data_IF_922484778271
#
_entry.id   IF_922484778271
#
_cell.length_a   1.000
_cell.length_b   1.000
_cell.length_c   1.000
_cell.angle_alpha   90.00
_cell.angle_beta   90.00
_cell.angle_gamma   90.00
#
_symmetry.space_group_name_H-M   'P 1'
#
loop_
_entity.id
_entity.type
_entity.pdbx_description
1 polymer ?
#
# COMPACT_ATOMS: atom_id res chain seq x y z
N UNK A 1 84.95 46.78 16.22
CA UNK A 1 84.46 45.37 16.13
C UNK A 1 82.89 45.74 16.16
N UNK A 2 82.22 45.28 15.54
CA UNK A 2 80.82 45.36 15.02
C UNK A 2 80.12 44.33 16.05
N UNK A 3 78.83 44.57 15.76
CA UNK A 3 77.34 44.21 16.14
C UNK A 3 76.74 44.66 17.25
N UNK A 4 75.62 45.43 17.12
CA UNK A 4 74.51 45.23 16.52
C UNK A 4 73.39 44.90 17.29
N UNK A 5 72.32 46.10 18.05
CA UNK A 5 71.55 45.79 18.57
C UNK A 5 70.24 44.93 17.88
N UNK A 6 69.32 44.18 18.64
CA UNK A 6 68.33 43.45 18.07
C UNK A 6 67.02 43.53 19.24
N UNK A 7 66.16 44.76 18.76
CA UNK A 7 65.23 44.74 19.99
C UNK A 7 64.28 43.52 19.33
N UNK A 8 64.02 42.80 19.65
CA UNK A 8 62.84 41.83 19.29
C UNK A 8 61.61 42.62 19.95
N UNK A 9 60.62 43.29 19.25
CA UNK A 9 59.76 43.45 19.47
C UNK A 9 58.23 42.35 19.39
N UNK A 10 58.15 41.82 20.38
CA UNK A 10 56.60 40.46 20.52
C UNK A 10 55.51 41.30 20.15
N UNK A 11 54.78 41.58 18.76
CA UNK A 11 53.42 41.92 18.74
C UNK A 11 52.49 40.47 18.83
N UNK A 12 51.81 40.73 20.31
CA UNK A 12 51.08 39.76 20.16
C UNK A 12 49.76 40.10 19.57
N UNK A 13 49.33 39.40 18.50
CA UNK A 13 48.20 39.86 17.65
C UNK A 13 47.31 38.80 18.19
N UNK A 14 45.86 39.36 19.39
CA UNK A 14 44.84 38.63 20.12
C UNK A 14 44.01 38.59 18.54
N UNK A 15 43.71 37.96 18.13
CA UNK A 15 42.71 37.41 16.87
C UNK A 15 41.35 36.32 18.09
N UNK A 16 40.49 37.69 18.78
CA UNK A 16 39.27 37.11 18.85
C UNK A 16 38.79 36.47 17.98
N UNK A 17 38.84 35.44 18.11
CA UNK A 17 37.35 34.37 16.98
C UNK A 17 36.18 34.17 17.84
N UNK A 18 35.35 35.17 17.61
CA UNK A 18 34.23 35.46 18.28
C UNK A 18 33.38 34.15 17.50
N UNK A 19 33.69 32.85 17.86
CA UNK A 19 33.26 31.45 17.37
C UNK A 19 31.53 32.13 17.76
N UNK A 20 30.63 33.23 17.35
CA UNK A 20 29.51 32.58 17.04
C UNK A 20 28.85 31.21 17.22
N UNK A 21 27.71 30.85 17.85
CA UNK A 21 27.24 29.61 18.19
C UNK A 21 26.53 28.94 16.73
N UNK A 22 27.47 28.59 15.82
CA UNK A 22 26.90 27.89 14.49
C UNK A 22 25.57 26.93 14.84
N UNK A 23 24.65 27.96 15.54
CA UNK A 23 23.53 26.98 15.31
C UNK A 23 23.39 25.86 13.39
N UNK A 24 24.16 25.07 13.62
CA UNK A 24 24.32 23.81 12.51
C UNK A 24 22.67 23.31 13.33
N UNK A 25 21.84 22.94 12.77
CA UNK A 25 20.56 22.54 12.40
C UNK A 25 21.24 21.33 12.66
N UNK A 26 21.20 20.67 13.17
CA UNK A 26 21.78 19.24 13.36
C UNK A 26 20.95 18.25 13.13
N UNK A 27 20.91 17.81 11.73
CA UNK A 27 19.81 17.41 10.60
C UNK A 27 18.76 16.41 11.45
N UNK A 28 17.54 16.79 11.11
CA UNK A 28 16.85 16.20 11.49
C UNK A 28 17.03 14.74 11.31
N UNK A 29 16.26 13.69 11.88
CA UNK A 29 16.08 12.24 11.55
C UNK A 29 15.49 12.34 10.56
N UNK A 30 16.40 11.32 9.18
CA UNK A 30 15.22 10.91 8.29
C UNK A 30 14.31 9.70 8.64
N UNK A 31 12.97 10.10 8.62
CA UNK A 31 12.29 8.90 8.86
C UNK A 31 12.20 7.81 8.20
N UNK A 32 12.71 7.70 7.01
CA UNK A 32 13.23 6.55 6.43
C UNK A 32 13.79 5.80 6.70
N UNK A 33 15.06 6.25 7.69
CA UNK A 33 16.04 5.24 8.84
C UNK A 33 15.57 4.88 9.61
N UNK A 34 14.10 5.17 10.25
CA UNK A 34 13.68 4.98 11.52
C UNK A 34 12.93 3.44 11.33
N UNK A 35 13.28 2.85 11.79
CA UNK A 35 13.24 1.22 12.11
C UNK A 35 11.92 1.12 12.38
N UNK A 36 10.40 0.06 11.46
CA UNK A 36 9.15 0.26 12.39
C UNK A 36 9.16 -1.00 13.18
N UNK A 37 8.24 -0.26 13.76
CA UNK A 37 7.85 -1.34 15.54
C UNK A 37 7.94 -2.59 14.77
N UNK A 38 6.71 -2.74 13.75
CA UNK A 38 6.36 -4.27 13.46
C UNK A 38 5.06 -4.85 14.43
N UNK A 39 4.87 -4.42 15.06
CA UNK A 39 3.66 -4.72 16.18
C UNK A 39 2.55 -3.51 16.60
N UNK A 40 1.50 -4.31 16.21
CA UNK A 40 0.29 -2.76 16.09
C UNK A 40 0.31 -2.93 18.07
N UNK A 41 -0.33 -1.49 18.54
CA UNK A 41 -0.28 -1.65 20.07
C UNK A 41 -1.86 -1.98 19.66
N UNK A 42 -2.88 -2.30 21.57
CA UNK A 42 -3.27 -2.80 21.69
C UNK A 42 -4.31 -4.35 21.34
N UNK A 43 -3.03 -5.32 20.80
CA UNK A 43 -2.73 -6.47 20.59
C UNK A 43 -3.25 -7.14 21.95
N UNK A 44 -4.72 -7.82 21.54
CA UNK A 44 -5.19 -8.60 22.88
C UNK A 44 -4.93 -8.18 24.44
N UNK A 45 -5.50 -7.15 24.65
CA UNK A 45 -5.66 -6.69 25.75
C UNK A 45 -6.17 -7.47 26.93
N UNK A 46 -5.53 -7.69 28.03
CA UNK A 46 -6.06 -8.31 29.00
C UNK A 46 -7.34 -7.92 30.02
N UNK A 47 -7.51 -6.30 29.73
CA UNK A 47 -8.36 -5.71 30.68
C UNK A 47 -7.94 -5.27 32.10
N UNK A 48 -6.59 -5.42 32.13
CA UNK A 48 -5.25 -4.89 33.33
C UNK A 48 -4.55 -3.71 32.67
N UNK A 49 -4.47 -3.33 31.36
CA UNK A 49 -3.93 -2.70 30.95
C UNK A 49 -2.52 -3.29 30.08
N UNK A 50 -2.25 -4.72 29.89
CA UNK A 50 -1.50 -5.30 29.31
C UNK A 50 -2.08 -5.79 28.14
N UNK A 51 -0.96 -5.99 27.35
CA UNK A 51 -1.34 -6.23 25.62
C UNK A 51 -0.16 -7.25 25.52
N UNK A 52 -0.60 -7.65 24.21
CA UNK A 52 0.44 -8.82 23.86
C UNK A 52 1.60 -8.25 22.86
N UNK A 53 2.97 -8.05 23.11
CA UNK A 53 4.39 -7.79 22.73
C UNK A 53 4.59 -9.75 21.67
N UNK A 54 6.15 -8.93 21.24
CA UNK A 54 6.37 -9.87 20.74
C UNK A 54 6.31 -11.17 21.36
N UNK A 55 6.24 -12.28 21.24
CA UNK A 55 6.43 -13.84 21.89
C UNK A 55 8.08 -13.80 22.03
N UNK A 56 8.56 -14.07 22.89
CA UNK A 56 9.37 -15.29 23.66
C UNK A 56 9.88 -16.20 22.74
N UNK A 57 11.30 -16.81 23.14
CA UNK A 57 11.73 -17.76 22.39
C UNK A 57 10.92 -19.32 22.01
N UNK A 58 9.89 -19.27 23.36
CA UNK A 58 9.18 -20.53 23.51
C UNK A 58 7.17 -19.92 22.90
N UNK A 59 7.45 -19.33 22.45
CA UNK A 59 6.35 -18.54 21.21
C UNK A 59 4.90 -17.72 22.44
N UNK A 60 5.93 -17.60 23.27
CA UNK A 60 4.38 -16.77 24.58
C UNK A 60 4.99 -15.63 24.24
N UNK A 61 3.81 -14.87 24.29
CA UNK A 61 3.32 -13.17 23.85
C UNK A 61 3.79 -12.65 25.37
N UNK A 62 4.92 -12.08 25.15
CA UNK A 62 5.35 -11.15 26.30
C UNK A 62 4.41 -9.79 26.25
N UNK A 63 3.84 -9.93 27.76
CA UNK A 63 2.99 -8.65 28.16
C UNK A 63 4.13 -7.74 28.05
N UNK A 64 2.76 -6.77 27.67
CA UNK A 64 3.52 -5.17 27.34
C UNK A 64 2.24 -4.15 27.74
N UNK A 65 3.10 -2.71 28.39
CA UNK A 65 1.67 -1.61 28.06
C UNK A 65 0.81 -1.66 27.24
N UNK A 66 -0.55 -1.70 26.84
CA UNK A 66 -1.55 -1.65 25.85
C UNK A 66 -1.07 -0.26 25.13
N UNK A 67 -0.78 0.93 25.51
CA UNK A 67 -0.05 2.24 25.14
C UNK A 67 0.94 1.96 24.23
N UNK A 68 1.55 0.40 24.16
CA UNK A 68 2.88 0.00 23.42
C UNK A 68 2.73 -0.91 22.20
N UNK A 69 3.09 -0.50 21.19
CA UNK A 69 4.30 0.85 21.28
C UNK A 69 3.77 2.17 20.78
N UNK A 70 4.11 3.38 20.76
CA UNK A 70 3.48 4.70 21.05
C UNK A 70 3.04 5.04 19.75
N UNK A 71 2.44 6.52 19.11
CA UNK A 71 2.42 6.86 17.86
C UNK A 71 3.71 7.11 17.36
N UNK A 72 3.76 6.62 15.79
CA UNK A 72 4.94 6.79 15.56
C UNK A 72 5.64 7.93 14.99
N UNK A 73 4.48 9.35 14.93
CA UNK A 73 5.06 10.60 14.67
C UNK A 73 5.55 11.41 16.10
N UNK A 74 4.82 10.99 17.36
CA UNK A 74 5.64 10.70 18.71
C UNK A 74 6.77 11.02 18.80
N UNK A 75 7.02 9.36 18.30
CA UNK A 75 8.53 8.73 18.70
C UNK A 75 9.63 9.21 17.92
N UNK A 76 8.80 9.51 16.30
CA UNK A 76 10.14 10.53 15.80
C UNK A 76 10.31 11.51 16.19
N UNK A 77 9.48 12.41 16.67
CA UNK A 77 9.71 13.75 17.56
C UNK A 77 10.60 13.40 18.62
N UNK A 78 10.66 12.40 19.65
CA UNK A 78 11.13 12.06 20.78
C UNK A 78 12.58 11.48 20.55
N UNK A 79 12.62 10.99 19.10
CA UNK A 79 14.19 10.53 19.21
C UNK A 79 15.00 11.45 18.19
N UNK A 80 14.11 12.81 17.32
CA UNK A 80 14.73 13.83 17.03
C UNK A 80 15.20 14.45 18.16
N UNK A 81 14.36 14.72 19.37
CA UNK A 81 15.18 15.39 20.37
C UNK A 81 16.36 14.75 20.64
N UNK A 82 16.46 13.32 20.80
CA UNK A 82 17.28 12.63 21.30
C UNK A 82 18.93 12.63 20.40
N UNK A 83 18.92 12.72 19.59
CA UNK A 83 19.31 13.08 18.16
C UNK A 83 19.94 14.35 18.17
N UNK A 84 18.89 15.41 18.35
CA UNK A 84 19.59 16.84 18.27
C UNK A 84 20.55 16.99 19.83
N UNK A 85 20.20 16.37 20.72
CA UNK A 85 20.89 16.45 22.28
C UNK A 85 22.29 15.62 21.89
N UNK A 86 22.36 14.77 21.69
CA UNK A 86 23.18 13.15 21.50
C UNK A 86 23.66 12.64 22.57
N UNK A 87 22.26 12.17 23.37
CA UNK A 87 21.74 11.76 24.58
C UNK A 87 20.17 11.68 24.47
N UNK A 88 19.79 10.26 25.13
CA UNK A 88 18.88 10.13 25.99
C UNK A 88 18.40 11.74 26.73
N UNK A 89 17.30 12.32 26.24
CA UNK A 89 16.47 13.88 26.65
C UNK A 89 15.92 13.31 28.08
N UNK A 90 15.35 12.15 28.44
CA UNK A 90 14.86 12.00 29.81
C UNK A 90 15.43 10.71 30.50
N UNK A 91 17.02 10.63 29.85
CA UNK A 91 18.00 9.41 30.67
C UNK A 91 19.16 10.40 30.07
N UNK A 92 20.15 11.35 30.65
CA UNK A 92 21.15 12.32 29.81
C UNK A 92 22.37 11.21 30.10
N UNK A 93 22.62 10.37 30.66
CA UNK A 93 23.60 9.32 31.27
C UNK A 93 23.48 8.16 30.10
N UNK A 94 22.49 8.04 28.78
CA UNK A 94 22.79 7.05 27.88
C UNK A 94 23.17 7.88 26.51
N UNK A 95 24.22 7.98 25.81
CA UNK A 95 24.29 9.00 24.41
C UNK A 95 23.67 7.93 23.35
N UNK A 96 23.30 9.00 22.37
CA UNK A 96 22.22 8.60 21.21
C UNK A 96 23.39 9.14 19.79
N UNK A 97 23.47 8.01 19.16
CA UNK A 97 24.14 8.63 17.75
C UNK A 97 23.30 7.85 16.76
N UNK A 98 22.94 8.73 15.51
CA UNK A 98 21.99 8.27 14.64
C UNK A 98 22.68 8.30 12.98
N UNK A 99 23.37 7.98 13.53
CA UNK A 99 24.44 8.09 11.86
C UNK A 99 23.80 7.72 10.48
N UNK A 100 23.77 8.27 9.20
CA UNK A 100 22.88 8.53 8.42
C UNK A 100 23.69 7.27 7.05
N UNK A 101 24.79 6.62 7.14
CA UNK A 101 25.83 5.74 6.45
C UNK A 101 24.81 3.84 6.75
N UNK A 102 25.17 3.71 5.56
CA UNK A 102 25.00 2.43 5.62
C UNK A 102 25.71 1.07 5.98
N UNK A 103 26.56 1.31 6.79
CA UNK A 103 27.43 0.47 7.40
C UNK A 103 26.41 -0.59 8.40
N UNK A 104 26.55 -1.50 9.17
CA UNK A 104 26.16 -2.65 9.97
C UNK A 104 26.10 -1.79 11.42
N UNK A 105 27.68 -1.36 11.21
CA UNK A 105 27.47 -0.60 12.93
C UNK A 105 26.91 0.60 12.97
N UNK A 106 26.49 1.32 11.39
CA UNK A 106 25.25 2.19 11.75
C UNK A 106 23.87 2.04 11.81
N UNK A 107 23.44 1.17 11.13
CA UNK A 107 22.42 0.31 10.85
C UNK A 107 22.25 -0.05 12.39
N UNK A 108 22.96 -0.89 13.51
CA UNK A 108 23.03 -1.34 14.97
C UNK A 108 22.58 0.12 15.65
N UNK A 109 23.66 0.91 15.29
CA UNK A 109 23.58 2.33 15.87
C UNK A 109 22.11 2.65 16.24
N UNK A 110 21.48 2.96 15.12
CA UNK A 110 19.70 3.39 14.48
C UNK A 110 18.98 2.56 15.39
N UNK A 111 19.03 1.43 15.09
CA UNK A 111 18.46 0.30 15.95
C UNK A 111 18.80 0.47 17.49
N UNK A 112 19.75 0.88 17.98
CA UNK A 112 20.44 1.03 19.88
C UNK A 112 19.40 2.57 19.59
N UNK A 113 19.20 3.38 19.48
CA UNK A 113 19.07 4.79 19.56
C UNK A 113 17.63 4.91 19.34
N UNK A 114 16.82 3.83 18.27
CA UNK A 114 15.04 3.50 18.93
C UNK A 114 14.71 3.08 20.05
N UNK A 115 16.11 2.15 20.67
CA UNK A 115 15.13 1.31 21.36
C UNK A 115 15.38 2.01 22.70
N UNK A 116 16.89 2.57 22.60
CA UNK A 116 16.79 3.96 23.87
C UNK A 116 16.04 4.89 24.12
N UNK A 117 15.96 5.30 22.82
CA UNK A 117 14.41 6.12 22.91
C UNK A 117 12.93 5.69 23.62
N UNK A 118 12.81 4.57 22.86
CA UNK A 118 11.36 3.39 23.19
C UNK A 118 11.33 3.18 24.86
N UNK A 119 12.62 3.33 25.37
CA UNK A 119 12.55 3.09 26.97
C UNK A 119 12.77 3.80 27.88
N UNK A 120 12.85 5.31 27.05
CA UNK A 120 13.29 6.42 28.03
C UNK A 120 12.22 7.73 27.57
N UNK A 121 11.07 7.36 27.22
CA UNK A 121 10.14 8.17 26.31
C UNK A 121 9.45 9.23 27.66
N UNK A 122 9.63 8.64 29.01
CA UNK A 122 8.66 9.14 29.97
C UNK A 122 9.95 9.22 31.17
N UNK A 123 11.13 9.24 31.09
CA UNK A 123 12.11 8.91 32.17
C UNK A 123 13.05 7.57 32.46
N UNK A 124 13.92 7.12 32.92
CA UNK A 124 15.05 6.61 33.05
C UNK A 124 14.38 5.08 32.58
N UNK A 125 14.46 4.90 31.74
CA UNK A 125 13.61 3.40 31.89
C UNK A 125 11.95 3.38 31.77
N UNK A 126 11.38 4.27 31.70
CA UNK A 126 10.28 4.40 32.27
C UNK A 126 9.81 4.79 30.29
N UNK A 127 9.32 3.65 29.90
CA UNK A 127 8.57 3.65 28.22
C UNK A 127 8.18 2.65 27.74
N UNK A 128 8.18 2.24 26.68
CA UNK A 128 8.01 0.64 26.18
C UNK A 128 8.91 -0.22 26.07
N UNK A 129 8.88 -1.07 26.67
CA UNK A 129 10.09 -2.76 26.47
C UNK A 129 10.06 -2.95 25.26
N UNK A 130 11.24 -3.24 24.73
CA UNK A 130 11.85 -3.97 23.73
C UNK A 130 10.77 -4.81 22.73
N UNK A 131 10.16 -5.87 23.67
CA UNK A 131 8.96 -6.48 22.95
C UNK A 131 7.69 -5.93 22.66
N UNK A 132 7.33 -4.41 22.62
CA UNK A 132 6.45 -3.86 21.86
C UNK A 132 7.48 -3.42 20.27
N UNK A 133 8.51 -3.82 19.80
CA UNK A 133 8.85 -3.65 18.57
C UNK A 133 9.50 -5.23 18.04
N UNK A 134 9.84 -5.36 16.79
CA UNK A 134 10.93 -6.10 16.36
C UNK A 134 12.13 -5.58 16.30
N UNK A 135 12.81 -4.29 17.34
CA UNK A 135 14.05 -4.40 16.62
C UNK A 135 15.31 -4.86 17.33
N UNK A 136 14.75 -6.13 18.19
CA UNK A 136 15.91 -7.11 18.45
C UNK A 136 15.90 -7.96 17.52
N UNK A 137 15.07 -8.42 17.11
CA UNK A 137 14.70 -9.67 15.67
C UNK A 137 15.58 -8.68 14.21
N UNK A 138 15.16 -7.40 14.38
CA UNK A 138 16.13 -6.44 13.22
C UNK A 138 17.50 -6.07 13.37
N UNK A 139 17.90 -6.33 14.30
CA UNK A 139 19.34 -6.10 15.33
C UNK A 139 19.96 -7.62 14.68
N UNK A 140 19.21 -8.61 15.47
CA UNK A 140 19.97 -9.76 15.41
C UNK A 140 19.96 -9.98 13.62
N UNK A 141 19.24 -9.89 12.64
CA UNK A 141 19.40 -10.39 11.36
C UNK A 141 20.67 -9.28 11.02
N UNK A 142 20.76 -7.68 11.34
CA UNK A 142 21.77 -6.96 11.11
C UNK A 142 23.10 -7.93 11.17
N UNK A 143 23.12 -8.72 12.58
CA UNK A 143 24.31 -8.87 13.00
C UNK A 143 24.70 -9.95 12.06
N UNK A 144 23.82 -10.74 11.60
CA UNK A 144 23.82 -12.15 11.12
C UNK A 144 24.08 -11.64 9.26
N UNK A 145 24.28 -10.85 9.16
CA UNK A 145 23.91 -10.50 7.88
C UNK A 145 22.84 -10.82 7.14
N UNK A 146 22.25 -10.89 7.45
CA UNK A 146 20.84 -11.33 6.57
C UNK A 146 19.76 -10.09 6.50
N UNK A 147 19.94 -8.85 7.15
CA UNK A 147 19.19 -7.55 7.17
C UNK A 147 19.79 -6.99 5.91
N UNK A 148 19.52 -6.69 5.00
CA UNK A 148 19.60 -6.01 3.48
C UNK A 148 20.48 -5.06 4.09
N UNK A 149 21.68 -4.78 3.10
CA UNK A 149 22.48 -3.47 3.36
C UNK A 149 21.79 -2.18 3.20
N UNK A 150 21.54 -1.06 3.99
CA UNK A 150 20.97 -0.06 3.81
C UNK A 150 21.93 0.77 2.91
N UNK A 151 21.00 1.05 1.59
CA UNK A 151 21.44 1.78 0.32
C UNK A 151 23.12 2.79 0.53
N UNK A 152 24.22 2.83 -0.05
CA UNK A 152 25.44 3.98 0.54
C UNK A 152 24.99 5.33 -0.11
N UNK A 153 25.19 6.25 1.28
CA UNK A 153 25.17 7.18 0.44
C UNK A 153 25.93 7.80 -0.62
N UNK A 154 24.69 8.30 -1.64
CA UNK A 154 25.93 8.73 -3.23
C UNK A 154 26.92 9.83 -2.81
N UNK A 155 28.20 9.33 -3.52
CA UNK A 155 29.23 10.60 -3.45
C UNK A 155 28.61 11.96 -3.89
N UNK A 156 28.74 12.77 -3.63
CA UNK A 156 28.65 14.25 -4.36
C UNK A 156 28.90 14.49 -5.77
N UNK A 157 28.31 13.98 -6.57
CA UNK A 157 28.73 13.61 -8.26
C UNK A 157 28.77 15.01 -8.96
N UNK A 158 29.42 15.10 -10.01
CA UNK A 158 29.62 16.57 -10.80
C UNK A 158 28.60 16.82 -11.84
N UNK A 159 28.29 18.23 -11.95
CA UNK A 159 26.45 18.50 -12.75
C UNK A 159 26.53 17.49 -14.37
N UNK A 160 25.65 16.72 -14.07
CA UNK A 160 25.74 16.04 -15.30
C UNK A 160 25.08 16.87 -16.80
N UNK A 161 25.16 16.62 -17.78
CA UNK A 161 24.92 17.18 -19.33
C UNK A 161 23.29 17.08 -18.82
N UNK A 162 22.04 18.08 -19.59
CA UNK A 162 20.96 18.14 -19.73
C UNK A 162 20.37 16.88 -20.22
N UNK A 163 19.57 16.07 -19.47
CA UNK A 163 18.59 15.20 -19.73
C UNK A 163 17.77 15.41 -20.74
N UNK A 164 17.12 14.99 -22.00
CA UNK A 164 16.22 15.16 -22.71
C UNK A 164 14.56 14.87 -21.48
N UNK A 165 13.13 15.83 -21.82
CA UNK A 165 12.37 16.15 -20.77
C UNK A 165 11.64 14.39 -20.87
N UNK A 166 11.40 13.98 -19.24
CA UNK A 166 10.50 13.60 -19.44
C UNK A 166 9.48 13.61 -20.32
N UNK A 167 8.51 12.39 -20.33
CA UNK A 167 7.41 12.41 -20.94
C UNK A 167 6.28 12.96 -19.80
N UNK A 168 5.52 13.76 -20.42
CA UNK A 168 4.73 14.42 -19.10
C UNK A 168 3.14 13.72 -19.20
N UNK A 169 2.96 13.23 -18.21
CA UNK A 169 2.21 12.41 -17.42
C UNK A 169 2.40 11.64 -16.26
N UNK A 170 2.39 12.26 -14.68
CA UNK A 170 2.69 11.77 -13.38
C UNK A 170 2.17 10.43 -13.07
N UNK A 171 1.52 9.79 -13.99
CA UNK A 171 0.75 7.72 -13.06
C UNK A 171 2.11 7.00 -12.84
N UNK A 172 1.35 6.26 -11.84
CA UNK A 172 2.04 5.17 -11.42
C UNK A 172 1.76 4.16 -12.96
N UNK A 173 3.38 3.68 -12.92
CA UNK A 173 3.03 2.34 -14.23
C UNK A 173 2.01 0.99 -13.07
N UNK A 174 1.40 0.97 -13.72
CA UNK A 174 0.41 -0.76 -13.29
C UNK A 174 1.33 -1.61 -13.04
N UNK A 175 2.56 -1.95 -14.11
CA UNK A 175 3.27 -3.23 -14.03
C UNK A 175 4.41 -3.30 -12.82
N UNK A 176 4.52 -2.19 -12.26
CA UNK A 176 5.39 -1.97 -11.42
C UNK A 176 4.50 -2.22 -10.01
N UNK A 177 3.27 -2.10 -9.90
CA UNK A 177 2.24 -2.54 -8.54
C UNK A 177 2.26 -3.79 -8.26
N UNK A 178 3.04 -3.96 -7.45
CA UNK A 178 2.88 -5.36 -6.61
C UNK A 178 1.33 -6.09 -6.51
N UNK A 179 1.58 -7.35 -7.24
CA UNK A 179 0.44 -8.43 -6.60
C UNK A 179 -0.22 -8.70 -5.78
N UNK A 180 -1.57 -8.77 -5.49
CA UNK A 180 -2.10 -9.13 -4.37
C UNK A 180 -1.68 -10.91 -3.47
N UNK A 181 -1.45 -11.38 -4.75
CA UNK A 181 -1.44 -12.69 -4.56
C UNK A 181 -2.16 -13.24 -3.47
N UNK A 182 -3.38 -13.02 -3.11
CA UNK A 182 -4.68 -13.45 -2.19
C UNK A 182 -5.79 -13.08 -3.67
N UNK A 183 -6.97 -14.28 -3.67
CA UNK A 183 -7.77 -13.81 -4.48
C UNK A 183 -9.21 -13.28 -3.50
N UNK A 184 -9.70 -12.26 -3.71
CA UNK A 184 -10.70 -11.81 -2.85
C UNK A 184 -11.65 -12.72 -2.56
N UNK A 185 -12.61 -13.35 -1.63
CA UNK A 185 -13.85 -13.93 -1.19
C UNK A 185 -13.52 -15.39 -0.98
N UNK A 186 -12.30 -15.52 -0.85
CA UNK A 186 -11.78 -17.04 -0.38
C UNK A 186 -12.83 -17.48 0.94
N UNK A 187 -13.24 -18.44 0.76
CA UNK A 187 -14.04 -19.26 1.57
C UNK A 187 -14.88 -18.43 2.92
N UNK A 188 -15.78 -17.94 2.54
CA UNK A 188 -16.53 -16.98 3.22
C UNK A 188 -16.98 -17.87 4.48
N UNK A 189 -16.83 -17.17 5.17
CA UNK A 189 -17.58 -17.44 6.96
C UNK A 189 -19.20 -17.46 6.87
N UNK A 190 -19.51 -16.64 5.78
CA UNK A 190 -21.20 -15.89 6.20
C UNK A 190 -21.63 -15.07 6.89
N UNK A 191 -20.39 -14.59 7.73
CA UNK A 191 -20.22 -13.56 8.93
C UNK A 191 -19.78 -12.02 8.22
N UNK A 192 -19.35 -12.05 6.61
CA UNK A 192 -18.39 -10.51 6.07
C UNK A 192 -16.89 -10.92 6.45
N UNK A 193 -17.00 -12.07 6.49
CA UNK A 193 -15.24 -12.36 6.36
C UNK A 193 -14.58 -13.79 5.82
N UNK A 194 -13.57 -13.72 5.52
CA UNK A 194 -12.92 -14.76 4.29
C UNK A 194 -11.42 -15.16 4.63
N UNK A 195 -11.06 -16.09 4.57
CA UNK A 195 -9.23 -16.66 4.37
C UNK A 195 -8.65 -15.74 3.55
N UNK A 196 -7.96 -14.94 4.52
CA UNK A 196 -6.90 -14.09 3.94
C UNK A 196 -5.26 -15.35 4.26
N UNK A 197 -3.99 -14.88 3.76
CA UNK A 197 -3.10 -15.27 3.88
C UNK A 197 -2.86 -16.14 5.54
N UNK A 198 -2.63 -17.47 5.46
CA UNK A 198 -2.02 -18.25 7.16
C UNK A 198 -0.99 -17.35 8.01
N UNK A 199 -0.94 -17.22 8.95
CA UNK A 199 -0.36 -17.32 10.02
C UNK A 199 0.87 -18.34 9.62
N UNK A 200 2.16 -18.41 10.48
CA UNK A 200 3.05 -19.02 10.95
C UNK A 200 2.76 -20.67 11.50
N UNK A 201 1.71 -20.87 11.91
CA UNK A 201 1.15 -21.98 11.95
C UNK A 201 0.32 -22.54 11.44
N UNK A 202 -0.01 -21.56 9.88
CA UNK A 202 -0.59 -22.51 9.10
C UNK A 202 -1.94 -22.14 8.97
N UNK A 203 -2.53 -21.22 10.41
CA UNK A 203 -4.37 -21.15 10.28
C UNK A 203 -4.79 -19.80 9.22
N UNK A 204 -5.16 -19.80 8.47
CA UNK A 204 -5.99 -18.99 7.78
C UNK A 204 -6.17 -17.55 8.41
N UNK A 205 -5.90 -16.31 8.48
CA UNK A 205 -6.04 -14.98 9.13
C UNK A 205 -7.37 -14.34 8.68
N UNK A 206 -8.25 -14.44 9.36
CA UNK A 206 -9.77 -13.50 9.10
C UNK A 206 -9.66 -12.11 8.33
N UNK A 207 -10.03 -12.32 7.31
CA UNK A 207 -9.80 -10.57 6.76
C UNK A 207 -11.09 -10.31 5.90
N UNK A 208 -11.75 -9.17 5.42
CA UNK A 208 -13.32 -8.87 5.19
C UNK A 208 -13.32 -9.64 4.05
N UNK A 209 -14.08 -9.90 3.53
CA UNK A 209 -14.44 -10.25 2.08
C UNK A 209 -14.49 -9.71 1.05
N UNK A 210 -14.58 -8.21 1.40
CA UNK A 210 -13.77 -7.11 0.36
C UNK A 210 -12.52 -6.78 0.01
N UNK A 211 -11.97 -7.57 0.78
CA UNK A 211 -10.44 -7.64 0.94
C UNK A 211 -9.47 -8.78 0.21
N UNK A 212 -8.80 -8.44 -0.96
CA UNK A 212 -7.97 -7.47 -1.45
C UNK A 212 -9.14 -6.66 -1.93
N UNK A 213 -8.79 -5.50 -2.69
CA UNK A 213 -9.43 -4.42 -3.19
C UNK A 213 -9.66 -4.83 -5.08
N UNK A 214 -10.47 -4.54 -5.77
CA UNK A 214 -10.31 -4.58 -7.12
C UNK A 214 -8.95 -4.12 -7.61
N UNK A 215 -8.52 -4.62 -8.25
CA UNK A 215 -7.01 -4.22 -8.67
C UNK A 215 -7.20 -3.07 -9.33
N UNK A 216 -7.57 -2.19 -10.41
CA UNK A 216 -7.64 -1.25 -10.98
C UNK A 216 -8.07 0.13 -10.07
N UNK A 217 -9.24 -0.63 -9.18
CA UNK A 217 -9.64 0.61 -8.03
C UNK A 217 -8.29 1.06 -7.44
N UNK A 218 -7.88 -0.25 -6.72
CA UNK A 218 -6.35 0.07 -6.00
C UNK A 218 -5.45 0.30 -6.92
N UNK A 219 -5.01 0.50 -8.16
CA UNK A 219 -4.36 2.04 -8.93
C UNK A 219 -4.15 2.98 -8.66
N UNK A 220 -5.96 3.44 -9.09
CA UNK A 220 -6.52 4.47 -9.15
C UNK A 220 -6.08 5.07 -8.05
N UNK A 221 -6.60 4.27 -6.49
CA UNK A 221 -6.20 4.93 -5.30
C UNK A 221 -4.29 4.88 -5.23
N UNK A 222 -3.80 4.47 -5.75
CA UNK A 222 -2.68 4.49 -5.33
C UNK A 222 -2.14 5.74 -6.28
N UNK A 223 -2.22 5.63 -7.48
CA UNK A 223 -2.15 7.04 -8.26
C UNK A 223 -2.38 8.08 -7.40
N UNK A 224 -3.61 8.38 -6.70
CA UNK A 224 -3.79 9.26 -6.54
C UNK A 224 -3.02 9.59 -5.05
N UNK A 225 -1.95 8.74 -4.40
CA UNK A 225 -1.92 8.84 -3.08
C UNK A 225 -0.51 9.47 -3.88
N UNK A 226 0.14 8.82 -4.92
CA UNK A 226 1.24 9.19 -5.38
C UNK A 226 1.52 10.34 -5.81
N UNK A 227 0.36 11.32 -6.72
CA UNK A 227 0.68 12.67 -7.12
C UNK A 227 0.08 13.22 -5.67
N UNK A 228 -0.18 13.05 -4.81
CA UNK A 228 -0.66 14.40 -3.73
C UNK A 228 0.60 13.59 -3.15
N UNK A 229 1.66 13.09 -3.09
CA UNK A 229 3.30 12.43 -2.30
C UNK A 229 2.84 12.52 -0.93
N UNK A 230 1.59 11.50 -1.00
CA UNK A 230 0.76 11.15 0.96
C UNK A 230 -0.35 10.52 0.32
N UNK A 231 -0.90 10.02 1.41
CA UNK A 231 -2.11 9.09 1.44
C UNK A 231 -3.38 10.00 1.75
N UNK A 232 -4.14 9.97 0.72
CA UNK A 232 -5.21 11.41 0.73
C UNK A 232 -6.15 11.10 1.75
N UNK A 233 -6.32 9.52 2.44
CA UNK A 233 -7.17 9.62 3.88
C UNK A 233 -6.54 9.73 4.52
N UNK A 234 -5.47 9.96 4.90
CA UNK A 234 -3.98 9.88 6.13
C UNK A 234 -3.41 10.53 5.59
N UNK A 235 -3.60 11.92 5.10
CA UNK A 235 -2.03 12.68 4.98
C UNK A 235 -0.56 12.77 5.67
N UNK A 236 -0.92 12.58 6.98
CA UNK A 236 0.13 12.40 8.16
C UNK A 236 1.31 11.18 7.41
N UNK A 237 0.48 10.20 6.61
CA UNK A 237 1.40 9.23 6.02
C UNK A 237 1.77 9.61 4.56
N UNK A 238 3.39 10.04 4.66
CA UNK A 238 4.05 10.22 2.71
C UNK A 238 4.24 8.53 2.20
N UNK A 239 3.94 9.02 0.92
CA UNK A 239 3.61 7.94 0.03
C UNK A 239 4.64 8.54 -1.44
N UNK A 240 5.67 7.68 -1.42
CA UNK A 240 6.66 7.75 -2.71
C UNK A 240 6.11 6.27 -3.19
N UNK A 241 7.06 6.52 -4.86
CA UNK A 241 6.73 5.29 -5.81
C UNK A 241 7.47 5.60 -6.76
N UNK A 242 8.76 5.33 -6.57
CA UNK A 242 10.39 5.62 -7.28
C UNK A 242 9.70 4.17 -8.47
N UNK A 243 10.21 4.84 -9.88
CA UNK A 243 10.36 3.69 -11.08
C UNK A 243 11.51 2.88 -11.18
N UNK A 244 12.74 2.72 -10.36
CA UNK A 244 13.68 2.17 -11.01
C UNK A 244 14.02 0.95 -10.11
N UNK A 245 14.67 0.01 -10.85
CA UNK A 245 14.42 -1.30 -10.23
C UNK A 245 15.19 -1.50 -8.93
N UNK A 246 16.26 -0.77 -8.09
CA UNK A 246 16.40 -0.85 -7.28
C UNK A 246 16.10 -1.66 -6.04
N UNK A 247 16.57 -2.35 -5.31
CA UNK A 247 15.68 -2.98 -3.79
C UNK A 247 15.10 -1.78 -3.23
N UNK A 248 15.48 -0.62 -3.42
CA UNK A 248 14.88 0.23 -1.96
C UNK A 248 13.53 0.75 -3.21
N UNK A 249 13.46 0.81 -4.30
CA UNK A 249 12.65 0.98 -5.08
C UNK A 249 11.44 0.54 -4.93
N UNK A 250 12.08 -0.60 -5.21
CA UNK A 250 10.94 -1.83 -4.97
C UNK A 250 10.40 -2.56 -3.48
N UNK A 251 11.19 -1.83 -2.45
CA UNK A 251 10.30 -1.75 -0.59
C UNK A 251 9.43 -0.56 -0.99
N UNK A 252 9.78 0.53 -1.36
CA UNK A 252 9.29 1.84 -1.32
C UNK A 252 7.97 2.03 -2.14
N UNK A 253 8.00 1.07 -3.13
CA UNK A 253 6.34 0.62 -4.08
C UNK A 253 5.80 -0.18 -3.55
N UNK A 254 6.03 -1.60 -2.89
CA UNK A 254 5.58 -2.04 -1.22
C UNK A 254 4.74 -1.43 -0.42
N UNK A 255 5.78 -0.74 0.84
CA UNK A 255 5.37 0.03 1.34
C UNK A 255 3.98 0.84 0.66
N UNK A 256 4.23 1.74 -0.56
CA UNK A 256 3.69 2.53 -1.05
C UNK A 256 2.10 1.86 -1.10
N UNK A 257 1.89 0.70 -1.67
CA UNK A 257 0.57 -0.59 -1.75
C UNK A 257 0.34 -0.55 -0.66
N UNK A 258 0.92 -1.09 0.67
CA UNK A 258 0.51 -1.29 1.83
C UNK A 258 0.10 -0.19 2.59
N UNK A 259 0.49 0.71 2.13
CA UNK A 259 -0.24 2.18 3.00
C UNK A 259 -1.20 2.45 2.71
N UNK A 260 -1.50 2.43 0.97
CA UNK A 260 -2.51 2.77 0.05
C UNK A 260 -3.66 2.15 0.29
N UNK A 261 -3.01 0.18 0.59
CA UNK A 261 -4.25 -0.47 1.08
C UNK A 261 -5.28 -0.75 2.47
N UNK A 262 -4.08 -0.11 3.12
CA UNK A 262 -4.66 0.08 4.80
C UNK A 262 -5.63 1.46 4.92
N UNK A 263 -5.45 2.57 4.12
CA UNK A 263 -5.75 3.87 4.31
C UNK A 263 -7.18 4.01 2.76
N UNK A 264 -7.71 2.82 2.32
CA UNK A 264 -8.43 2.96 0.93
C UNK A 264 -9.91 3.97 1.44
N UNK A 265 -10.11 3.89 2.66
CA UNK A 265 -11.59 4.66 3.63
C UNK A 265 -11.55 4.99 4.67
N UNK A 266 -10.08 5.72 4.91
CA UNK A 266 -9.42 6.34 5.82
C UNK A 266 -8.63 6.04 6.71
N UNK A 267 -8.08 6.78 7.52
CA UNK A 267 -7.18 6.56 8.93
C UNK A 267 -6.94 4.90 9.43
N UNK A 268 -6.21 4.19 8.37
CA UNK A 268 -6.36 2.40 9.65
C UNK A 268 -7.73 1.69 8.78
N UNK A 269 -8.66 2.33 7.83
CA UNK A 269 -10.03 2.15 7.46
C UNK A 269 -9.59 1.26 5.86
N UNK A 270 -8.97 -0.15 6.19
CA UNK A 270 -8.50 -0.21 4.65
C UNK A 270 -8.83 -1.77 4.63
N UNK A 271 -7.80 -2.51 3.79
CA UNK A 271 -7.49 -4.13 4.13
C UNK A 271 -6.31 -4.14 4.70
N UNK A 272 -6.43 -5.10 5.07
CA UNK A 272 -5.34 -5.83 6.25
C UNK A 272 -4.50 -6.08 5.45
N UNK A 273 -2.71 -6.00 5.73
CA UNK A 273 -1.72 -6.69 5.15
C UNK A 273 -2.18 -7.71 4.86
N UNK A 274 -2.29 -9.15 5.74
CA UNK A 274 -3.09 -10.06 5.67
C UNK A 274 -3.99 -10.33 4.16
N UNK A 275 -4.19 -9.56 3.73
CA UNK A 275 -5.17 -9.99 2.78
C UNK A 275 -3.98 -9.87 1.17
N UNK A 276 -2.98 -9.33 1.36
CA UNK A 276 -2.35 -9.48 0.26
C UNK A 276 -0.97 -11.00 0.84
N UNK A 277 0.21 -11.21 -0.32
CA UNK A 277 1.17 -11.24 -0.11
C UNK A 277 2.58 -10.41 0.12
N UNK A 278 2.17 -9.03 0.56
CA UNK A 278 2.97 -7.87 0.54
C UNK A 278 4.38 -8.14 1.17
N UNK A 279 3.83 -8.81 3.10
CA UNK A 279 4.83 -9.26 3.88
C UNK A 279 6.02 -9.71 3.22
N UNK A 280 5.50 -11.33 2.71
CA UNK A 280 6.49 -12.10 1.97
C UNK A 280 6.83 -11.84 0.33
N UNK A 281 6.36 -11.21 -0.13
CA UNK A 281 7.17 -10.17 -1.10
C UNK A 281 8.33 -9.01 -1.00
N UNK A 282 8.55 -8.73 0.26
CA UNK A 282 9.19 -7.62 0.94
C UNK A 282 10.23 -8.09 1.34
N UNK A 283 9.78 -9.60 2.02
CA UNK A 283 11.05 -10.35 2.35
C UNK A 283 11.67 -11.22 1.43
N UNK A 284 10.84 -12.07 0.14
CA UNK A 284 12.16 -12.18 -1.04
C UNK A 284 12.76 -10.79 -1.73
N UNK A 285 12.57 -9.72 -1.79
CA UNK A 285 13.26 -8.74 -2.29
C UNK A 285 13.98 -8.28 -1.30
N UNK A 286 13.81 -8.38 -0.17
CA UNK A 286 14.78 -8.33 1.05
C UNK A 286 16.20 -9.30 0.90
N UNK A 287 15.63 -10.78 0.49
CA UNK A 287 16.67 -11.80 0.49
C UNK A 287 17.57 -11.58 -0.97
N UNK A 288 16.67 -10.33 -2.09
CA UNK A 288 17.78 -10.88 -3.37
C UNK A 288 17.44 -11.31 -4.47
N UNK A 289 15.36 -12.19 -4.00
CA UNK A 289 15.25 -12.49 -4.97
C UNK A 289 13.95 -11.34 -5.24
N UNK A 290 14.29 -11.44 -6.85
CA UNK A 290 13.40 -9.76 -7.58
C UNK A 290 11.75 -10.68 -7.14
N UNK A 291 10.83 -9.64 -6.60
CA UNK A 291 9.73 -9.52 -6.39
C UNK A 291 8.89 -10.42 -7.74
N UNK A 292 8.30 -11.37 -7.99
CA UNK A 292 7.85 -12.22 -8.92
C UNK A 292 6.89 -10.80 -9.06
N UNK A 293 7.88 -10.85 -10.74
CA UNK A 293 7.18 -9.79 -11.75
C UNK A 293 6.00 -10.47 -12.51
N UNK A 294 4.57 -9.49 -12.36
CA UNK A 294 3.51 -10.01 -12.90
C UNK A 294 3.67 -11.17 -14.08
N UNK A 295 3.50 -12.33 -14.24
CA UNK A 295 3.67 -13.33 -15.21
C UNK A 295 3.59 -12.18 -16.78
N UNK A 296 4.44 -12.28 -17.13
CA UNK A 296 4.20 -11.42 -18.64
C UNK A 296 2.94 -12.62 -19.19
N UNK A 297 2.01 -11.87 -19.92
CA UNK A 297 0.55 -12.20 -20.64
C UNK A 297 1.44 -13.55 -20.91
N UNK A 298 0.71 -14.20 -21.18
CA UNK A 298 1.27 -15.36 -22.26
C UNK A 298 1.87 -15.19 -23.38
N UNK A 299 2.71 -15.06 -24.00
CA UNK A 299 3.29 -14.82 -25.22
C UNK A 299 1.84 -15.28 -25.94
N UNK A 300 1.44 -14.30 -26.57
CA UNK A 300 0.16 -14.79 -27.77
C UNK A 300 0.71 -15.87 -28.75
N UNK A 301 0.13 -16.73 -29.06
CA UNK A 301 0.48 -17.74 -30.23
C UNK A 301 0.60 -17.25 -31.26
N UNK A 302 1.97 -17.97 -31.71
CA UNK A 302 1.92 -17.28 -32.88
C UNK A 302 1.13 -16.64 -34.14
N UNK A 303 1.06 -16.07 -34.48
CA UNK A 303 -0.36 -15.60 -35.59
C UNK A 303 -0.16 -16.19 -36.58
N UNK A 304 -1.80 -16.74 -36.30
CA UNK A 304 -2.30 -17.42 -37.77
C UNK A 304 -1.92 -16.33 -38.87
N UNK A 305 -2.31 -16.88 -40.30
CA UNK A 305 -1.91 -15.66 -41.55
C UNK A 305 -3.07 -14.66 -40.88
N UNK A 306 -2.51 -13.62 -41.07
CA UNK A 306 -3.24 -12.29 -40.85
C UNK A 306 -4.88 -12.82 -41.51
N UNK A 307 -5.88 -13.03 -40.62
CA UNK A 307 -7.28 -12.01 -41.13
C UNK A 307 -7.05 -10.48 -41.26
N UNK A 308 -7.83 -9.78 -41.54
CA UNK A 308 -7.98 -8.98 -42.35
C UNK A 308 -8.03 -7.72 -40.52
N UNK A 309 -7.64 -6.88 -40.72
CA UNK A 309 -7.86 -5.92 -39.36
C UNK A 309 -9.27 -5.66 -39.26
N UNK A 310 -9.43 -5.92 -37.83
CA UNK A 310 -10.91 -4.97 -37.52
C UNK A 310 -10.60 -3.66 -37.03
N UNK A 311 -11.09 -2.44 -37.67
CA UNK A 311 -11.22 -1.20 -36.91
C UNK A 311 -11.44 -0.70 -35.65
N UNK A 312 -10.35 0.40 -35.63
CA UNK A 312 -10.78 0.99 -34.58
C UNK A 312 -12.27 1.12 -33.33
N UNK A 313 -12.55 0.18 -32.66
CA UNK A 313 -13.48 -0.04 -31.62
C UNK A 313 -14.03 -0.51 -30.54
N UNK A 314 -13.17 0.44 -29.78
CA UNK A 314 -13.82 0.06 -28.34
C UNK A 314 -15.40 0.55 -27.88
N UNK A 315 -15.72 -0.27 -27.16
CA UNK A 315 -16.96 0.08 -26.51
C UNK A 315 -17.01 1.65 -26.20
N UNK A 316 -18.21 2.02 -26.96
CA UNK A 316 -18.55 3.85 -26.40
C UNK A 316 -19.31 4.08 -25.10
N UNK A 317 -18.52 4.68 -24.07
CA UNK A 317 -19.54 4.76 -22.97
C UNK A 317 -20.42 5.50 -22.75
N UNK A 318 -21.12 5.70 -23.78
CA UNK A 318 -22.31 6.57 -23.75
C UNK A 318 -23.26 5.18 -24.54
N UNK A 319 -23.17 4.66 -24.95
CA UNK A 319 -23.96 3.41 -25.33
C UNK A 319 -23.97 2.71 -24.16
N UNK A 320 -23.03 2.18 -23.38
CA UNK A 320 -23.11 1.79 -21.99
C UNK A 320 -24.49 1.82 -21.29
N UNK A 321 -25.46 0.83 -21.16
CA UNK A 321 -26.68 1.19 -19.80
C UNK A 321 -26.39 1.83 -18.58
N UNK A 322 -27.05 2.99 -18.19
CA UNK A 322 -27.24 2.85 -17.23
C UNK A 322 -27.01 2.02 -15.83
N UNK A 323 -27.41 1.71 -14.88
CA UNK A 323 -27.24 0.91 -13.50
C UNK A 323 -28.47 1.11 -13.30
N UNK A 324 -29.12 2.35 -12.74
CA UNK A 324 -29.82 3.44 -11.88
C UNK A 324 -30.37 2.32 -10.69
N UNK A 325 -29.28 2.15 -10.51
CA UNK A 325 -29.23 1.82 -8.91
C UNK A 325 -27.60 2.14 -8.06
N UNK A 326 -27.19 2.80 -7.24
CA UNK A 326 -25.93 3.15 -6.54
C UNK A 326 -25.80 1.65 -5.85
N UNK A 327 -24.02 1.58 -5.65
CA UNK A 327 -24.05 0.30 -4.68
C UNK A 327 -24.37 0.69 -3.14
N UNK A 328 -24.43 -0.07 -1.94
CA UNK A 328 -24.44 0.37 -0.88
C UNK A 328 -25.79 0.78 -0.13
N UNK A 329 -26.76 0.59 -1.14
CA UNK A 329 -27.94 0.73 -0.96
C UNK A 329 -28.52 0.19 0.54
N UNK A 330 -28.86 0.68 1.96
CA UNK A 330 -29.59 0.16 3.22
C UNK A 330 -28.89 -1.20 3.09
N UNK A 331 -27.69 -1.04 3.44
CA UNK A 331 -26.86 -2.38 4.49
C UNK A 331 -27.61 -3.30 5.62
N UNK A 332 -27.63 -4.01 5.54
CA UNK A 332 -28.32 -5.40 6.89
C UNK A 332 -27.32 -4.95 7.74
N UNK A 333 -25.72 -4.85 7.78
CA UNK A 333 -24.77 -5.04 8.40
C UNK A 333 -24.38 -6.38 8.18
N UNK A 334 -24.84 -7.66 7.18
CA UNK A 334 -24.17 -8.63 6.78
C UNK A 334 -23.44 -8.99 5.40
N UNK A 335 -23.46 -7.79 5.05
CA UNK A 335 -22.95 -7.92 3.87
C UNK A 335 -23.74 -7.55 2.65
N UNK A 336 -25.17 -7.72 3.09
CA UNK A 336 -25.99 -7.39 1.88
C UNK A 336 -26.49 -6.21 1.60
N UNK A 337 -27.00 -5.49 0.87
CA UNK A 337 -27.88 -4.54 0.31
C UNK A 337 -29.18 -4.66 -0.52
N UNK A 338 -30.15 -3.65 -0.38
CA UNK A 338 -30.84 -3.50 -0.99
C UNK A 338 -31.15 -3.58 -2.43
N UNK A 339 -31.20 -4.64 -3.45
CA UNK A 339 -31.53 -4.32 -4.96
C UNK A 339 -32.94 -4.24 -5.56
N UNK A 340 -33.14 -4.02 -6.61
CA UNK A 340 -34.73 -3.91 -7.18
C UNK A 340 -35.66 -4.55 -6.67
N UNK A 341 -36.44 -4.23 -6.25
CA UNK A 341 -37.58 -5.02 -5.51
C UNK A 341 -38.30 -6.19 -6.33
N UNK A 342 -38.95 -7.11 -6.07
CA UNK A 342 -39.48 -8.05 -6.85
C UNK A 342 -40.48 -7.64 -7.03
N UNK A 343 -41.71 -8.33 -7.63
CA UNK A 343 -42.72 -8.02 -8.14
C UNK A 343 -43.80 -7.98 -7.18
N UNK A 344 -43.81 -8.32 -5.71
CA UNK A 344 -44.49 -7.83 -4.67
C UNK A 344 -44.24 -6.74 -3.93
N UNK A 345 -42.92 -5.96 -4.66
CA UNK A 345 -42.38 -4.68 -3.70
C UNK A 345 -41.00 -4.84 -2.86
N UNK A 346 -40.78 -6.18 -2.46
CA UNK A 346 -39.91 -6.52 -1.88
C UNK A 346 -38.48 -6.24 -2.19
N UNK A 347 -37.54 -5.38 -1.11
CA UNK A 347 -36.09 -5.65 -2.29
C UNK A 347 -35.59 -6.80 -2.31
N UNK A 348 -34.90 -7.05 -3.04
CA UNK A 348 -33.85 -8.45 -3.42
C UNK A 348 -32.92 -8.23 -2.77
N UNK A 349 -32.17 -8.92 -1.85
CA UNK A 349 -30.98 -8.76 -1.13
C UNK A 349 -29.67 -9.21 -2.48
N UNK A 350 -28.86 -8.57 -2.24
CA UNK A 350 -27.75 -7.61 -3.15
C UNK A 350 -26.44 -7.69 -2.52
N UNK A 351 -25.51 -8.39 -2.95
CA UNK A 351 -23.87 -8.23 -2.37
C UNK A 351 -23.76 -6.32 -1.98
N UNK A 352 -23.42 -6.09 -1.18
CA UNK A 352 -23.24 -4.34 -1.68
C UNK A 352 -22.09 -3.88 -2.28
N UNK A 353 -21.71 -4.74 -2.59
CA UNK A 353 -20.41 -3.82 -3.63
C UNK A 353 -20.52 -4.14 -5.33
N UNK A 354 -22.50 -4.43 -5.22
CA UNK A 354 -23.07 -4.26 -6.42
C UNK A 354 -23.96 -3.00 -6.21
N UNK A 355 -24.24 -2.72 -7.64
CA UNK A 355 -23.33 -2.90 -9.00
C UNK A 355 -21.98 -2.19 -8.77
N UNK A 356 -20.83 -2.70 -9.52
CA UNK A 356 -19.49 -2.24 -9.55
C UNK A 356 -19.34 -0.82 -9.79
N UNK A 357 -18.41 -0.26 -9.06
CA UNK A 357 -17.94 1.03 -10.18
C UNK A 357 -18.21 0.99 -11.94
N UNK A 358 -18.98 1.99 -12.34
CA UNK A 358 -18.67 2.22 -13.89
C UNK A 358 -17.95 2.07 -14.72
N UNK A 359 -16.58 2.71 -14.47
CA UNK A 359 -15.55 2.60 -15.23
C UNK A 359 -14.98 1.40 -14.82
N UNK A 360 -15.02 1.05 -14.13
CA UNK A 360 -14.46 -0.76 -14.16
C UNK A 360 -14.96 -1.51 -14.60
N UNK A 361 -16.39 -1.84 -14.67
CA UNK A 361 -17.34 -2.12 -15.12
C UNK A 361 -17.36 -2.05 -16.91
N UNK A 362 -17.08 -0.78 -17.21
CA UNK A 362 -17.00 -0.48 -19.12
C UNK A 362 -15.27 -1.29 -18.99
N UNK A 363 -14.49 -0.94 -18.20
CA UNK A 363 -13.20 -1.70 -18.61
C UNK A 363 -13.59 -3.55 -18.66
N UNK A 364 -14.47 -3.63 -17.80
CA UNK A 364 -14.33 -5.32 -17.98
C UNK A 364 -15.19 -5.99 -19.17
N UNK A 365 -16.63 -5.01 -19.74
CA UNK A 365 -17.12 -5.28 -20.57
C UNK A 365 -16.46 -4.58 -22.24
N UNK A 366 -15.57 -3.62 -21.81
CA UNK A 366 -14.50 -3.58 -23.52
C UNK A 366 -13.58 -4.72 -23.40
N UNK A 367 -13.11 -5.45 -22.32
CA UNK A 367 -12.09 -6.95 -22.79
C UNK A 367 -13.41 -7.49 -23.14
N UNK A 368 -14.30 -7.75 -22.88
CA UNK A 368 -15.21 -9.44 -23.13
C UNK A 368 -15.83 -8.73 -25.01
N UNK A 369 -15.79 -7.83 -25.54
CA UNK A 369 -16.24 -7.19 -26.44
C UNK A 369 -14.98 -7.29 -27.52
N UNK A 370 -13.44 -6.99 -26.67
CA UNK A 370 -12.39 -7.81 -27.49
C UNK A 370 -12.13 -9.00 -28.30
N UNK A 371 -12.64 -9.32 -27.00
CA UNK A 371 -12.39 -11.33 -26.87
C UNK A 371 -13.65 -12.08 -27.96
N UNK A 372 -14.66 -11.21 -28.36
CA UNK A 372 -16.25 -11.54 -28.56
C UNK A 372 -16.91 -12.56 -27.76
N UNK A 373 -16.52 -12.67 -26.20
CA UNK A 373 -16.87 -13.72 -25.29
C UNK A 373 -16.42 -13.26 -23.61
N UNK A 374 -17.40 -13.61 -23.08
CA UNK A 374 -17.08 -13.37 -21.80
C UNK A 374 -15.65 -13.79 -21.31
N UNK A 375 -14.22 -13.26 -20.64
CA UNK A 375 -13.03 -13.20 -20.45
C UNK A 375 -13.28 -14.42 -19.34
N UNK A 376 -14.15 -14.08 -18.48
CA UNK A 376 -14.20 -15.06 -17.20
C UNK A 376 -15.00 -16.35 -17.29
N UNK A 377 -15.98 -16.73 -18.40
CA UNK A 377 -16.71 -17.29 -18.60
C UNK A 377 -16.89 -17.75 -20.36
N UNK A 378 -15.79 -18.22 -21.14
CA UNK A 378 -15.63 -18.53 -22.35
C UNK A 378 -16.90 -18.58 -23.48
N UNK A 379 -17.50 -19.76 -22.47
CA UNK A 379 -18.20 -20.31 -23.16
C UNK A 379 -19.35 -19.37 -23.58
N UNK A 380 -19.49 -18.00 -23.39
CA UNK A 380 -20.40 -17.28 -23.34
C UNK A 380 -20.53 -16.16 -24.29
N UNK A 381 -20.95 -16.34 -25.79
CA UNK A 381 -20.65 -14.98 -26.56
C UNK A 381 -20.93 -13.71 -26.20
N UNK A 382 -19.75 -12.73 -26.27
CA UNK A 382 -20.33 -11.07 -26.54
C UNK A 382 -20.20 -10.50 -27.31
N UNK A 383 -21.42 -9.60 -27.73
CA UNK A 383 -21.31 -8.80 -28.88
C UNK A 383 -21.84 -7.60 -28.18
N UNK A 384 -21.60 -6.31 -29.01
CA UNK A 384 -21.74 -5.25 -28.47
C UNK A 384 -21.90 -4.18 -29.60
N UNK A 385 -23.02 -4.27 -30.69
CA UNK A 385 -23.43 -3.23 -31.54
C UNK A 385 -23.70 -2.15 -31.30
N UNK A 386 -23.39 -1.10 -32.50
CA UNK A 386 -23.10 0.67 -32.38
C UNK A 386 -24.15 0.95 -32.59
N UNK A 387 -25.24 0.27 -33.59
CA UNK A 387 -26.49 0.45 -34.02
C UNK A 387 -27.66 0.88 -33.15
N UNK A 388 -28.55 1.71 -33.54
CA UNK A 388 -29.56 2.38 -33.02
C UNK A 388 -30.92 1.73 -32.64
N UNK A 389 -30.71 0.40 -33.61
CA UNK A 389 -32.40 -0.51 -33.60
C UNK A 389 -32.55 -1.31 -32.35
N UNK A 390 -33.47 -1.54 -32.15
CA UNK A 390 -34.01 -2.04 -30.98
C UNK A 390 -33.59 -3.55 -30.48
N UNK A 391 -33.21 -4.31 -31.54
CA UNK A 391 -31.87 -5.41 -31.47
C UNK A 391 -30.63 -4.84 -31.08
N UNK A 392 -30.00 -3.87 -31.45
CA UNK A 392 -28.76 -3.34 -31.12
C UNK A 392 -28.84 -3.14 -29.80
N UNK A 393 -29.97 -2.20 -29.15
CA UNK A 393 -30.17 -1.97 -27.68
C UNK A 393 -30.13 -3.16 -26.47
N UNK A 394 -31.15 -4.33 -27.29
CA UNK A 394 -31.21 -5.44 -26.38
C UNK A 394 -29.88 -6.24 -26.32
N UNK A 395 -29.33 -6.34 -27.64
CA UNK A 395 -27.84 -6.74 -27.80
C UNK A 395 -26.72 -6.12 -26.90
N UNK A 396 -26.70 -4.63 -26.52
CA UNK A 396 -25.87 -3.98 -25.42
C UNK A 396 -26.15 -4.46 -24.09
N UNK A 397 -27.47 -4.37 -23.70
CA UNK A 397 -28.65 -4.98 -22.22
C UNK A 397 -27.73 -6.40 -21.98
N UNK A 398 -27.75 -7.11 -23.22
CA UNK A 398 -27.73 -8.36 -22.85
C UNK A 398 -25.89 -8.69 -22.90
N UNK A 399 -24.97 -8.27 -23.76
CA UNK A 399 -23.52 -8.21 -23.08
C UNK A 399 -23.45 -7.65 -21.66
N UNK A 400 -24.10 -6.15 -21.59
CA UNK A 400 -23.93 -5.58 -19.82
C UNK A 400 -24.13 -6.49 -18.84
N UNK A 401 -25.72 -7.25 -18.94
CA UNK A 401 -25.93 -8.52 -18.11
C UNK A 401 -24.94 -9.40 -18.26
N UNK A 402 -24.51 -10.51 -18.78
CA UNK A 402 -23.45 -11.15 -19.20
C UNK A 402 -21.82 -10.88 -18.45
N UNK A 403 -21.83 -9.31 -18.50
CA UNK A 403 -20.20 -8.51 -18.39
C UNK A 403 -20.77 -8.79 -16.01
N UNK A 404 -21.94 -8.33 -16.34
CA UNK A 404 -22.27 -7.90 -14.66
C UNK A 404 -22.26 -9.27 -13.90
N UNK A 405 -22.45 -10.51 -14.87
CA UNK A 405 -22.63 -12.11 -13.93
C UNK A 405 -21.47 -12.55 -14.04
N UNK A 406 -20.35 -12.07 -14.79
CA UNK A 406 -19.18 -13.07 -14.77
C UNK A 406 -18.24 -12.25 -14.61
N UNK A 407 -18.23 -10.98 -13.45
CA UNK A 407 -17.34 -10.36 -13.52
C UNK A 407 -15.57 -11.03 -12.90
N UNK A 408 -16.01 -12.58 -12.12
CA UNK A 408 -15.13 -12.89 -10.91
C UNK A 408 -15.28 -14.52 -11.73
N UNK A 409 -15.81 -14.59 -12.69
CA UNK A 409 -16.34 -16.17 -13.05
C UNK A 409 -17.41 -16.46 -13.31
N UNK A 410 -17.91 -17.69 -13.95
CA UNK A 410 -19.26 -18.23 -14.12
C UNK A 410 -20.25 -18.32 -13.03
N UNK A 411 -20.97 -16.97 -13.35
CA UNK A 411 -22.14 -16.56 -12.39
C UNK A 411 -21.21 -16.14 -11.20
N UNK A 412 -20.41 -15.73 -11.01
CA UNK A 412 -19.47 -14.80 -10.17
C UNK A 412 -19.40 -13.18 -10.28
N UNK A 413 -20.71 -12.76 -10.40
CA UNK A 413 -20.66 -11.54 -10.58
C UNK A 413 -21.82 -10.64 -9.74
N UNK A 414 -22.21 -9.47 -10.10
CA UNK A 414 -23.39 -8.87 -9.46
C UNK A 414 -24.90 -9.86 -10.67
N UNK A 415 -25.51 -9.70 -9.31
CA UNK A 415 -27.07 -10.01 -9.85
C UNK A 415 -27.52 -9.35 -10.40
N UNK A 416 -28.07 -9.46 -11.39
CA UNK A 416 -29.22 -8.94 -12.64
C UNK A 416 -29.75 -7.38 -11.59
N UNK A 417 -30.48 -7.92 -10.27
CA UNK A 417 -31.38 -7.27 -9.50
C UNK A 417 -30.25 -5.82 -8.79
N UNK A 418 -29.03 -6.02 -8.64
CA UNK A 418 -28.52 -4.62 -8.71
C UNK A 418 -28.21 -3.82 -9.72
N UNK A 419 -28.94 -4.07 -11.04
CA UNK A 419 -29.21 -3.22 -11.89
C UNK A 419 -30.60 -3.03 -12.43
N UNK A 420 -30.98 -1.77 -13.00
CA UNK A 420 -32.36 -1.49 -13.88
C UNK A 420 -32.21 -2.45 -15.22
N UNK A 421 -31.95 -3.17 -15.77
CA UNK A 421 -31.48 -3.87 -17.02
C UNK A 421 -32.41 -4.54 -17.94
N UNK A 422 -33.20 -5.33 -16.62
CA UNK A 422 -34.34 -5.97 -16.68
C UNK A 422 -35.57 -4.93 -17.29
N UNK A 423 -35.42 -3.46 -16.11
CA UNK A 423 -36.90 -2.55 -16.49
C UNK A 423 -36.42 -2.00 -17.93
N UNK A 424 -35.09 -2.13 -18.40
CA UNK A 424 -34.82 -1.05 -19.79
C UNK A 424 -35.01 -2.34 -20.64
N UNK A 425 -34.78 -3.74 -20.32
CA UNK A 425 -35.27 -4.28 -21.87
C UNK A 425 -36.40 -4.31 -22.03
N UNK A 426 -37.53 -4.43 -20.50
CA UNK A 426 -38.77 -4.42 -21.13
C UNK A 426 -39.21 -3.11 -21.62
N UNK A 427 -38.53 -1.93 -21.33
CA UNK A 427 -39.05 -0.57 -21.95
C UNK A 427 -38.69 -0.42 -23.64
N UNK A 428 -37.59 -1.30 -24.08
CA UNK A 428 -36.98 -1.86 -25.33
C UNK A 428 -37.78 -2.41 -26.29
N UNK A 429 -38.46 -3.52 -25.24
CA UNK A 429 -39.36 -4.49 -25.72
C UNK A 429 -40.80 -3.81 -26.13
N UNK A 430 -41.37 -3.25 -25.20
CA UNK A 430 -42.95 -2.46 -25.30
C UNK A 430 -42.79 -1.13 -25.85
N UNK A 431 -41.99 -0.02 -26.06
CA UNK A 431 -41.62 0.79 -26.71
C UNK A 431 -41.88 0.98 -28.21
N UNK A 432 -42.56 2.09 -28.89
CA UNK A 432 -43.26 2.11 -30.31
C UNK A 432 -42.00 1.59 -31.23
#
# INVERSE_FOLDING_TARGET
>A
MKFIDTAFIFSAVIVSVSAGPLRLSRRAVDPSLVPQFGVNPGVNPTGTGDCDGIPNAQGVPIKIPCSCPPDRNSFIQSLNANVAAGHAVNNPGIQVSFPADNSQASQLARLNAATVTLQNLRGPGVGCPSAATTFNAQAQAIRDGTAAPSAPAPPAAPAPPTAPAPPATGGVDPNLVPQFGVNPGVNPTGTGDCDGIPNAQGVPIKIPCSCPPDRNSFIQSLNANVAAGHAVNNPGIQVSFPSDNSKASQLARLNAATVTLQNLRGPGVGCPSAATTFNAQAQAIQNGTPAPSAPAPPAAPAPPAAPAPPATGGVDPNLVPQFGLASGLNPTGTGDCDGIPNAQGVPIKIPCACPPDRDAFIQSLNANVAAGHAVHNPTIAVSFPTGTSKADQLARLDAATVTLQNLNGPGQGCPAASTTFNAQRAAIQNGP
#
